data_IF_152874153706
#
_entry.id   IF_152874153706
#
_cell.length_a   1.000
_cell.length_b   1.000
_cell.length_c   1.000
_cell.angle_alpha   90.00
_cell.angle_beta   90.00
_cell.angle_gamma   90.00
#
_symmetry.space_group_name_H-M   'P 1'
#
loop_
_entity.id
_entity.type
_entity.pdbx_description
1 polymer ?
#
# COMPACT_ATOMS: atom_id res chain seq x y z
N UNK A 1 7.96 22.36 -0.55
CA UNK A 1 7.99 20.94 -1.74
C UNK A 1 7.17 20.24 -0.72
N UNK A 2 6.43 19.63 -1.52
CA UNK A 2 5.46 18.49 -1.38
C UNK A 2 5.85 16.88 -1.65
N UNK A 3 5.59 16.11 -0.80
CA UNK A 3 6.35 14.58 -1.16
C UNK A 3 5.24 13.43 -0.85
N UNK A 4 5.12 12.84 -1.81
CA UNK A 4 4.51 11.57 -1.23
C UNK A 4 4.87 10.19 -0.61
N UNK A 5 3.81 9.19 -0.73
CA UNK A 5 4.87 7.94 -0.23
C UNK A 5 3.57 6.88 -1.37
N UNK A 6 4.54 6.00 -2.25
CA UNK A 6 3.93 5.19 -2.78
C UNK A 6 4.12 3.92 -2.43
N UNK A 7 3.31 3.03 -2.38
CA UNK A 7 3.47 1.16 -1.40
C UNK A 7 2.29 0.62 -3.10
N UNK A 8 3.34 -0.74 -3.33
CA UNK A 8 2.89 -1.16 -4.01
C UNK A 8 2.27 -3.06 -3.71
N UNK A 9 0.55 -3.06 -3.14
CA UNK A 9 -0.06 -3.74 -2.43
C UNK A 9 0.31 -5.33 -3.09
N UNK A 10 0.89 -5.55 -4.16
CA UNK A 10 1.51 -6.87 -4.61
C UNK A 10 2.35 -7.63 -3.81
N UNK A 11 2.98 -6.75 -3.13
CA UNK A 11 4.36 -7.23 -2.45
C UNK A 11 4.19 -8.66 -1.03
N UNK A 12 2.76 -7.90 -0.77
CA UNK A 12 2.71 -9.23 0.43
C UNK A 12 2.90 -8.67 1.87
N UNK A 13 2.58 -7.28 2.07
CA UNK A 13 2.36 -6.39 3.06
C UNK A 13 1.05 -7.09 3.67
N UNK A 14 0.79 -7.38 4.80
CA UNK A 14 -0.49 -7.29 5.69
C UNK A 14 -0.68 -5.88 6.12
N UNK A 15 -2.33 -5.80 6.54
CA UNK A 15 -3.49 -4.86 6.63
C UNK A 15 -2.93 -3.57 7.32
N UNK A 16 -1.52 -4.41 8.50
CA UNK A 16 -1.57 -3.68 9.75
C UNK A 16 -0.03 -2.39 9.41
N UNK A 17 0.56 -3.13 8.46
CA UNK A 17 1.35 -2.97 7.68
C UNK A 17 1.57 -1.50 6.96
N UNK A 18 -0.08 -1.43 6.57
CA UNK A 18 -0.14 -0.19 5.68
C UNK A 18 -0.79 1.09 6.18
N UNK A 19 -1.56 0.59 7.52
CA UNK A 19 -1.45 1.57 8.56
C UNK A 19 -0.34 2.31 8.85
N UNK A 20 0.34 1.39 9.39
CA UNK A 20 2.00 1.76 10.33
C UNK A 20 2.20 2.61 8.85
N UNK A 21 2.62 2.43 7.65
CA UNK A 21 3.07 3.17 6.87
C UNK A 21 2.48 4.37 6.44
N UNK A 22 1.22 4.52 6.81
CA UNK A 22 0.59 5.60 5.94
C UNK A 22 0.35 6.35 7.33
N UNK A 23 0.36 6.11 8.46
CA UNK A 23 1.02 7.01 9.98
C UNK A 23 1.87 7.55 9.77
N UNK A 24 2.72 6.57 9.94
CA UNK A 24 3.88 7.33 9.97
C UNK A 24 4.80 8.21 8.61
N UNK A 25 3.94 8.33 7.42
CA UNK A 25 4.42 8.90 6.34
C UNK A 25 3.22 10.11 6.61
N UNK A 26 2.59 10.37 7.35
CA UNK A 26 1.46 11.86 8.00
C UNK A 26 2.18 12.18 9.15
N UNK A 27 3.14 11.09 9.92
CA UNK A 27 3.57 12.05 10.96
C UNK A 27 5.22 12.74 10.55
N UNK A 28 5.79 11.84 9.32
CA UNK A 28 6.90 12.50 8.50
C UNK A 28 6.65 13.78 7.61
N UNK A 29 5.16 13.89 7.46
CA UNK A 29 5.11 15.49 6.78
C UNK A 29 4.83 14.88 5.47
N UNK A 30 4.97 13.97 4.88
CA UNK A 30 4.15 13.31 3.82
C UNK A 30 2.79 14.08 3.44
N UNK A 31 2.09 14.46 2.30
CA UNK A 31 1.08 14.59 1.67
C UNK A 31 0.35 14.13 0.92
N UNK A 32 0.80 13.09 0.55
CA UNK A 32 -0.22 12.03 -0.47
C UNK A 32 0.48 10.47 -0.50
N UNK A 33 -0.41 9.85 -0.15
CA UNK A 33 -0.37 8.32 -0.21
C UNK A 33 -0.67 7.65 -1.68
N UNK A 34 -0.26 6.98 -2.38
CA UNK A 34 -0.32 6.37 -3.53
C UNK A 34 0.34 5.08 -3.29
N UNK A 35 -1.02 3.77 -3.67
CA UNK A 35 -1.71 2.60 -4.11
C UNK A 35 -1.74 2.13 -5.52
N UNK A 36 -0.74 1.22 -5.91
CA UNK A 36 -0.67 0.86 -7.18
C UNK A 36 -1.73 0.11 -7.59
N UNK A 37 -2.38 -0.40 -8.50
CA UNK A 37 -3.62 -1.93 -8.38
C UNK A 37 -2.86 -2.92 -9.65
N UNK A 38 -2.65 -3.86 -8.75
CA UNK A 38 -2.14 -4.65 -9.46
C UNK A 38 -3.29 -6.21 -8.79
N UNK A 39 -3.65 -7.29 -10.09
CA UNK A 39 -4.34 -8.60 -9.80
C UNK A 39 -3.27 -9.15 -9.90
N UNK A 40 -2.18 -9.31 -10.14
CA UNK A 40 -1.53 -10.76 -10.49
C UNK A 40 0.49 -9.91 -10.56
N UNK A 41 1.09 -10.59 -9.46
CA UNK A 41 2.76 -10.43 -9.34
C UNK A 41 3.40 -11.19 -10.25
N UNK A 42 3.19 -13.13 -10.14
CA UNK A 42 4.26 -13.33 -10.83
C UNK A 42 3.51 -14.99 -10.38
N UNK A 43 3.82 -15.94 -11.69
CA UNK A 43 3.40 -17.35 -11.34
C UNK A 43 3.45 -17.95 -9.87
N UNK A 44 4.78 -17.58 -9.22
CA UNK A 44 5.23 -17.86 -8.08
C UNK A 44 4.27 -17.50 -6.67
N UNK A 45 3.62 -16.20 -7.02
CA UNK A 45 3.34 -15.12 -5.91
C UNK A 45 1.50 -15.76 -5.42
N UNK A 46 1.59 -17.23 -5.74
CA UNK A 46 -0.26 -17.46 -5.64
C UNK A 46 -0.46 -17.65 -4.05
N UNK A 47 -0.05 -16.92 -3.01
CA UNK A 47 0.49 -17.41 -1.68
C UNK A 47 0.90 -15.72 -0.95
N UNK A 48 0.63 -14.92 -1.74
CA UNK A 48 1.39 -13.44 -1.25
C UNK A 48 0.03 -12.79 -1.70
N UNK A 49 0.11 -12.15 -0.37
CA UNK A 49 -1.35 -11.21 -0.15
C UNK A 49 -1.33 -10.41 -1.59
N UNK A 50 -2.25 -9.93 -1.98
CA UNK A 50 -1.97 -9.00 -3.14
C UNK A 50 -3.63 -7.74 -2.55
N UNK A 51 -3.39 -6.64 -2.03
CA UNK A 51 -4.74 -6.09 -1.29
C UNK A 51 -5.55 -5.40 -2.71
N UNK A 52 -6.56 -5.90 -3.40
CA UNK A 52 -7.16 -4.80 -3.65
C UNK A 52 -6.92 -3.06 -3.44
N UNK A 53 -6.86 -2.40 -4.56
CA UNK A 53 -6.43 -1.10 -4.33
C UNK A 53 -7.64 0.02 -3.82
N UNK A 54 -8.89 -0.17 -4.16
CA UNK A 54 -9.87 0.75 -3.90
C UNK A 54 -10.15 0.59 -2.46
N UNK A 55 -10.66 -0.70 -2.20
CA UNK A 55 -10.88 -1.13 -1.13
C UNK A 55 -9.79 -0.97 0.24
N UNK A 56 -8.64 -1.20 -0.14
CA UNK A 56 -7.47 -0.51 0.56
C UNK A 56 -7.46 1.03 0.83
N UNK A 57 -7.44 1.84 0.06
CA UNK A 57 -7.92 2.85 0.40
C UNK A 57 -8.88 3.37 1.34
N UNK A 58 -10.18 3.23 0.87
CA UNK A 58 -11.40 3.14 1.32
C UNK A 58 -11.50 2.74 3.07
N UNK A 59 -10.49 1.98 3.41
CA UNK A 59 -9.90 1.04 4.82
C UNK A 59 -8.93 1.97 5.64
N UNK A 60 -8.32 2.78 4.82
CA UNK A 60 -7.12 3.18 5.25
C UNK A 60 -8.03 4.90 5.61
#
# INVERSE_FOLDING_TARGET
MEFGIQVEPQFGFGYEEFVDIAHHAEEAGFTSLWLSDHLLLKQESVSTDCFETWTLLAAL
#
